data_IF_351725615669
#
_entry.id   IF_351725615669
#
_cell.length_a   1.000
_cell.length_b   1.000
_cell.length_c   1.000
_cell.angle_alpha   90.00
_cell.angle_beta   90.00
_cell.angle_gamma   90.00
#
_symmetry.space_group_name_H-M   'P 1'
#
loop_
_entity.id
_entity.type
_entity.pdbx_description
1 polymer ?
#
# COMPACT_ATOMS: atom_id res chain seq x y z
N UNK A 1 -6.67 -1.13 39.33
CA UNK A 1 -6.54 -1.28 37.89
C UNK A 1 -5.08 -0.62 37.46
N UNK A 2 -4.34 -2.00 38.01
CA UNK A 2 -2.87 -1.68 37.59
C UNK A 2 -2.52 -2.75 36.72
N UNK A 3 -3.27 -4.14 36.76
CA UNK A 3 -3.12 -5.15 35.60
C UNK A 3 -3.60 -5.43 34.42
N UNK A 4 -4.27 -4.00 33.34
CA UNK A 4 -4.21 -3.85 32.12
C UNK A 4 -3.25 -3.39 31.34
N UNK A 5 -2.20 -2.78 31.54
CA UNK A 5 -0.85 -2.58 31.41
C UNK A 5 -0.03 -3.48 31.28
N UNK A 6 -0.26 -4.51 31.76
CA UNK A 6 1.09 -5.40 31.45
C UNK A 6 0.63 -6.44 30.33
N UNK A 7 0.06 -6.47 30.18
CA UNK A 7 -0.43 -7.65 28.97
C UNK A 7 -0.56 -7.89 27.54
N UNK A 8 0.76 -7.02 26.84
CA UNK A 8 0.72 -6.97 25.46
C UNK A 8 2.26 -6.94 25.33
N UNK A 9 3.23 -8.04 25.56
CA UNK A 9 4.38 -8.29 24.69
C UNK A 9 3.79 -7.79 23.08
N UNK A 10 4.43 -7.37 22.16
CA UNK A 10 3.79 -7.28 21.02
C UNK A 10 4.22 -8.26 20.50
N UNK A 11 3.05 -9.13 20.33
CA UNK A 11 3.42 -11.22 19.41
C UNK A 11 4.04 -10.32 18.17
N UNK A 12 4.35 -11.58 17.47
CA UNK A 12 5.07 -11.29 16.20
C UNK A 12 3.94 -10.83 15.38
N UNK A 13 3.78 -9.62 14.92
CA UNK A 13 3.15 -8.81 14.22
C UNK A 13 3.02 -9.41 12.53
N UNK A 14 2.20 -10.40 11.91
CA UNK A 14 3.37 -10.95 11.14
C UNK A 14 2.18 -9.83 9.89
N UNK A 15 3.25 -9.93 9.21
CA UNK A 15 3.77 -8.68 7.82
C UNK A 15 3.76 -9.27 6.51
N UNK A 16 2.49 -8.96 6.42
CA UNK A 16 2.73 -9.27 3.97
C UNK A 16 3.27 -7.72 3.61
N UNK A 17 4.65 -7.81 2.87
CA UNK A 17 4.72 -6.78 1.92
C UNK A 17 4.18 -7.41 0.45
N UNK A 18 3.46 -6.46 -0.32
CA UNK A 18 2.76 -7.09 -0.99
C UNK A 18 2.95 -5.76 -2.24
N UNK A 19 3.56 -6.20 -3.57
CA UNK A 19 3.46 -5.13 -4.46
C UNK A 19 2.54 -4.67 -5.43
N UNK A 20 1.93 -3.99 -5.39
CA UNK A 20 0.16 -3.55 -5.92
C UNK A 20 0.84 -2.64 -7.84
N UNK A 21 0.74 -3.87 -9.33
CA UNK A 21 0.53 -3.13 -10.30
C UNK A 21 -0.72 -2.76 -10.69
N UNK A 22 -0.90 -1.31 -10.23
CA UNK A 22 -2.48 -0.34 -10.71
C UNK A 22 -2.37 -0.37 -12.24
N UNK A 23 -3.21 -0.42 -13.32
CA UNK A 23 -2.86 -0.20 -14.83
C UNK A 23 -3.87 0.74 -15.06
N UNK A 24 -3.71 2.01 -15.61
CA UNK A 24 -4.45 2.78 -15.82
C UNK A 24 -5.32 2.15 -17.42
N UNK A 25 -6.50 2.75 -17.92
CA UNK A 25 -7.05 2.58 -18.79
C UNK A 25 -7.02 2.77 -20.08
N UNK A 26 -5.86 3.91 -20.17
CA UNK A 26 -5.55 4.87 -21.18
C UNK A 26 -4.12 5.37 -20.98
N UNK A 27 -3.52 5.57 -21.89
CA UNK A 27 -2.31 6.54 -21.82
C UNK A 27 -2.57 8.07 -21.37
N UNK A 28 -3.69 8.73 -21.67
CA UNK A 28 -4.05 10.03 -21.09
C UNK A 28 -4.20 10.17 -19.74
N UNK A 29 -4.37 9.38 -18.78
CA UNK A 29 -5.16 8.72 -17.73
C UNK A 29 -3.59 9.52 -16.70
N UNK A 30 -4.12 10.86 -15.38
CA UNK A 30 -3.30 10.97 -14.50
C UNK A 30 -2.63 10.21 -13.33
N UNK A 31 -1.41 9.65 -13.84
CA UNK A 31 -0.46 8.74 -12.88
C UNK A 31 -0.45 9.48 -11.17
N UNK A 32 -0.42 10.68 -11.65
CA UNK A 32 0.10 11.07 -9.76
C UNK A 32 -1.57 11.16 -9.37
N UNK A 33 -2.18 11.53 -9.78
CA UNK A 33 -3.45 11.45 -9.39
C UNK A 33 -4.49 10.31 -9.36
N UNK A 34 -3.51 9.26 -9.88
CA UNK A 34 -4.43 7.66 -9.82
C UNK A 34 -3.23 7.48 -8.09
N UNK A 35 -1.96 7.71 -7.83
CA UNK A 35 -1.22 7.50 -6.91
C UNK A 35 -1.77 8.18 -5.25
N UNK A 36 -2.39 9.10 -5.69
CA UNK A 36 -3.02 10.22 -4.71
C UNK A 36 -4.39 8.99 -3.90
N UNK A 37 -5.12 8.86 -5.40
CA UNK A 37 -5.91 7.82 -4.58
C UNK A 37 -5.40 6.40 -4.29
N UNK A 38 -4.91 5.85 -4.86
CA UNK A 38 -4.35 4.59 -3.87
C UNK A 38 -3.70 4.86 -2.64
N UNK A 39 -2.87 6.17 -2.46
CA UNK A 39 -2.55 6.58 -0.84
C UNK A 39 -3.32 7.22 0.19
N UNK A 40 -4.85 7.26 -0.76
CA UNK A 40 -6.04 8.44 0.06
C UNK A 40 -6.54 6.83 1.17
N UNK A 41 -6.41 5.46 0.67
CA UNK A 41 -7.09 4.34 1.21
C UNK A 41 -6.49 4.21 2.70
N UNK A 42 -6.99 4.45 3.53
CA UNK A 42 -6.10 4.18 5.35
C UNK A 42 -7.29 3.11 5.95
N UNK A 43 -6.30 2.32 6.43
CA UNK A 43 -6.64 1.57 7.05
C UNK A 43 -5.77 0.97 8.64
N UNK A 44 -5.91 0.61 9.53
CA UNK A 44 -5.38 -0.08 11.09
C UNK A 44 -5.00 -1.08 10.01
N UNK A 45 -3.29 -1.46 10.48
CA UNK A 45 -2.22 -1.81 10.33
C UNK A 45 -2.24 -2.07 8.43
N UNK A 46 -2.51 -0.58 7.57
CA UNK A 46 -2.12 -0.10 5.98
C UNK A 46 -0.80 0.48 5.86
N UNK A 47 0.23 0.45 5.65
CA UNK A 47 1.41 0.92 5.43
C UNK A 47 1.68 1.31 4.46
N UNK A 48 1.65 2.28 3.43
CA UNK A 48 2.04 2.51 1.81
C UNK A 48 3.54 2.82 1.60
N UNK A 49 4.51 2.59 0.75
CA UNK A 49 5.56 2.36 0.59
C UNK A 49 5.80 3.33 -0.55
N UNK A 50 6.91 2.94 -0.95
CA UNK A 50 7.70 3.45 -1.76
C UNK A 50 6.87 3.12 -3.50
N UNK A 51 6.68 4.07 -3.97
CA UNK A 51 5.71 4.36 -5.40
C UNK A 51 6.81 4.32 -6.96
N UNK A 52 6.41 3.35 -8.07
CA UNK A 52 7.45 3.78 -9.07
C UNK A 52 6.67 3.25 -10.56
N UNK A 53 6.91 4.57 -11.42
CA UNK A 53 5.63 4.32 -12.45
C UNK A 53 6.88 2.95 -13.64
N UNK A 54 6.23 1.97 -14.09
CA UNK A 54 6.83 1.36 -14.79
C UNK A 54 6.33 1.27 -16.30
N UNK A 55 7.17 1.80 -17.48
CA UNK A 55 6.39 1.64 -18.87
C UNK A 55 6.02 -0.08 -19.31
N UNK A 56 4.40 0.04 -20.08
CA UNK A 56 4.32 -1.43 -20.11
C UNK A 56 4.13 -1.26 -21.56
N UNK A 57 4.30 -0.55 -22.33
CA UNK A 57 4.27 -0.31 -23.89
C UNK A 57 3.24 1.02 -24.50
N UNK A 58 2.92 1.39 -25.50
CA UNK A 58 2.13 2.15 -26.50
C UNK A 58 2.15 3.90 -25.56
N UNK A 59 2.79 4.14 -24.89
CA UNK A 59 2.75 4.91 -24.19
C UNK A 59 2.24 4.95 -22.43
N UNK A 60 1.61 3.76 -22.52
CA UNK A 60 0.91 3.31 -21.30
C UNK A 60 2.09 3.18 -20.26
N UNK A 61 1.67 3.63 -19.21
CA UNK A 61 3.25 3.46 -17.85
C UNK A 61 1.90 3.16 -16.67
N UNK A 62 2.29 1.50 -15.97
CA UNK A 62 1.33 1.17 -14.54
C UNK A 62 2.41 1.90 -13.38
N UNK A 63 1.20 2.25 -12.92
CA UNK A 63 1.88 2.48 -11.35
C UNK A 63 1.78 1.03 -10.04
N UNK A 64 3.68 0.75 -10.12
CA UNK A 64 4.24 -0.09 -8.98
C UNK A 64 3.86 0.48 -7.59
N UNK A 65 3.28 0.39 -6.72
CA UNK A 65 3.84 0.46 -5.07
C UNK A 65 3.56 -0.61 -4.52
N UNK A 66 4.16 -0.73 -3.39
CA UNK A 66 4.31 -1.66 -2.24
C UNK A 66 3.61 -0.78 -1.22
N UNK A 67 3.45 -2.15 -0.66
CA UNK A 67 2.25 -1.61 0.94
C UNK A 67 2.60 -2.63 1.76
N UNK A 68 2.69 -2.49 3.26
CA UNK A 68 2.59 -3.82 4.21
C UNK A 68 1.24 -3.27 4.61
N UNK A 69 0.90 -4.89 4.67
CA UNK A 69 -0.18 -5.00 5.95
C UNK A 69 0.19 -5.81 7.07
N UNK A 70 -0.66 -5.07 8.08
CA UNK A 70 -0.66 -6.31 9.24
C UNK A 70 -1.94 -7.52 9.38
N UNK A 71 -1.13 -8.84 8.90
CA UNK A 71 -2.02 -9.97 8.70
C UNK A 71 -2.81 -9.85 9.69
N UNK A 72 -2.84 -9.56 10.86
CA UNK A 72 -3.70 -9.63 11.97
C UNK A 72 -5.14 -8.41 11.91
N UNK A 73 -5.40 -7.35 11.20
CA UNK A 73 -5.81 -6.35 11.40
C UNK A 73 -6.50 -6.33 9.44
#
# INVERSE_FOLDING_TARGET
QYAEKKSEKPGVIAKSSILLDVKPWDDETDMAKMEECVRSVQMDGLLWGSSKLVPVGYGIKKLQIQCVVEDDK
#
